data_IF_976596185858
#
_entry.id   IF_976596185858
#
_cell.length_a   1.000
_cell.length_b   1.000
_cell.length_c   1.000
_cell.angle_alpha   90.00
_cell.angle_beta   90.00
_cell.angle_gamma   90.00
#
_symmetry.space_group_name_H-M   'P 1'
#
loop_
_entity.id
_entity.type
_entity.pdbx_description
1 polymer ?
#
# COMPACT_ATOMS: atom_id res chain seq x y z
N UNK A 1 -29.51 -8.82 -4.13
CA UNK A 1 -27.96 -9.79 -3.37
C UNK A 1 -28.42 -11.23 -3.97
N UNK A 2 -27.47 -11.57 -4.73
CA UNK A 2 -27.52 -12.87 -5.72
C UNK A 2 -27.05 -13.57 -4.64
N UNK A 3 -27.29 -14.58 -4.10
CA UNK A 3 -27.05 -15.53 -3.18
C UNK A 3 -25.79 -16.81 -3.60
N UNK A 4 -24.47 -16.14 -3.83
CA UNK A 4 -23.15 -16.58 -4.64
C UNK A 4 -23.48 -18.05 -4.17
N UNK A 5 -23.46 -18.82 -5.28
CA UNK A 5 -23.90 -20.38 -5.12
C UNK A 5 -22.98 -20.96 -4.56
N UNK A 6 -22.72 -21.60 -3.79
CA UNK A 6 -21.38 -22.08 -2.98
C UNK A 6 -20.71 -23.41 -4.00
N UNK A 7 -21.24 -23.70 -5.15
CA UNK A 7 -20.69 -24.74 -6.19
C UNK A 7 -19.83 -23.87 -6.90
N UNK A 8 -20.30 -22.54 -7.65
CA UNK A 8 -19.43 -21.52 -7.92
C UNK A 8 -18.09 -20.87 -7.36
N UNK A 9 -18.79 -20.56 -6.15
CA UNK A 9 -17.47 -20.06 -5.43
C UNK A 9 -16.19 -21.13 -5.20
N UNK A 10 -16.55 -22.15 -5.04
CA UNK A 10 -15.67 -23.26 -4.69
C UNK A 10 -14.94 -23.94 -5.99
N UNK A 11 -15.71 -23.58 -7.16
CA UNK A 11 -15.22 -23.67 -8.30
C UNK A 11 -13.83 -22.89 -8.75
N UNK A 12 -14.60 -21.42 -8.34
CA UNK A 12 -13.50 -20.09 -8.77
C UNK A 12 -12.59 -20.31 -8.01
N UNK A 13 -12.25 -20.90 -6.70
CA UNK A 13 -11.38 -21.10 -5.81
C UNK A 13 -10.39 -22.10 -5.71
N UNK A 14 -10.91 -23.32 -7.11
CA UNK A 14 -9.69 -24.55 -6.94
C UNK A 14 -9.41 -24.18 -8.31
N UNK A 15 -9.99 -23.33 -9.14
CA UNK A 15 -9.42 -22.87 -10.78
C UNK A 15 -8.51 -22.24 -10.19
N UNK A 16 -8.47 -21.31 -9.21
CA UNK A 16 -7.65 -20.08 -9.32
C UNK A 16 -6.38 -20.42 -8.73
N UNK A 17 -6.48 -21.93 -7.99
CA UNK A 17 -5.39 -22.36 -6.82
C UNK A 17 -4.66 -22.88 -7.58
N UNK A 18 -4.99 -24.22 -8.43
CA UNK A 18 -4.76 -25.28 -9.44
C UNK A 18 -3.40 -24.35 -10.28
N UNK A 19 -4.04 -23.08 -10.93
CA UNK A 19 -3.41 -22.41 -11.59
C UNK A 19 -2.36 -21.61 -11.07
N UNK A 20 -2.43 -21.21 -9.66
CA UNK A 20 -1.59 -20.51 -9.12
C UNK A 20 -0.34 -21.98 -9.00
N UNK A 21 -0.54 -23.09 -8.61
CA UNK A 21 0.13 -24.19 -8.34
C UNK A 21 1.13 -24.47 -9.61
N UNK A 22 0.64 -24.51 -10.69
CA UNK A 22 0.89 -24.93 -11.79
C UNK A 22 2.16 -23.95 -12.34
N UNK A 23 1.86 -22.63 -12.04
CA UNK A 23 2.68 -21.78 -12.73
C UNK A 23 3.51 -21.59 -11.52
N UNK A 24 3.39 -21.69 -10.02
CA UNK A 24 4.79 -22.20 -9.09
C UNK A 24 5.28 -23.66 -9.43
N UNK A 25 4.91 -24.69 -9.93
CA UNK A 25 5.72 -25.65 -10.09
C UNK A 25 6.25 -25.71 -11.41
N UNK A 26 5.70 -24.90 -12.57
CA UNK A 26 6.67 -24.50 -13.77
C UNK A 26 7.89 -23.30 -13.32
N UNK A 27 7.45 -22.59 -12.92
CA UNK A 27 8.46 -21.62 -12.17
C UNK A 27 9.74 -22.34 -11.34
N UNK A 28 9.02 -22.68 -10.64
CA UNK A 28 9.97 -23.48 -9.57
C UNK A 28 11.41 -24.63 -10.36
N UNK A 29 10.92 -25.23 -11.33
CA UNK A 29 11.89 -26.20 -12.28
C UNK A 29 12.82 -25.31 -13.16
N UNK A 30 12.39 -23.76 -13.52
CA UNK A 30 13.44 -22.98 -14.15
C UNK A 30 13.98 -22.25 -13.01
N UNK A 31 13.85 -21.70 -12.15
CA UNK A 31 14.51 -21.67 -10.63
C UNK A 31 15.40 -22.14 -10.09
N UNK A 32 15.25 -23.71 -10.01
CA UNK A 32 16.09 -24.73 -9.81
C UNK A 32 17.28 -24.28 -10.42
N UNK A 33 17.35 -24.21 -11.93
CA UNK A 33 18.86 -23.86 -12.31
C UNK A 33 19.74 -22.91 -11.66
N UNK A 34 18.71 -22.06 -11.16
CA UNK A 34 19.74 -20.40 -11.20
C UNK A 34 20.01 -20.18 -9.61
N UNK A 35 21.00 -21.16 -9.27
CA UNK A 35 21.76 -21.69 -7.79
C UNK A 35 22.40 -20.65 -7.71
N UNK A 36 22.52 -20.31 -6.47
CA UNK A 36 23.04 -19.46 -5.74
C UNK A 36 24.91 -19.50 -5.56
N UNK A 37 25.46 -18.83 -5.90
CA UNK A 37 27.26 -19.02 -6.19
C UNK A 37 27.97 -19.39 -4.59
N UNK A 38 27.25 -19.05 -3.74
CA UNK A 38 27.64 -19.30 -2.03
C UNK A 38 27.31 -20.35 -1.48
N UNK A 39 26.09 -20.62 -2.27
CA UNK A 39 24.76 -21.96 -1.25
C UNK A 39 24.96 -23.06 -2.84
N UNK A 40 25.74 -23.74 -3.22
CA UNK A 40 25.25 -24.61 -4.43
C UNK A 40 24.14 -25.35 -4.86
N UNK A 41 23.15 -25.77 -3.58
CA UNK A 41 22.13 -26.21 -3.08
C UNK A 41 21.15 -25.40 -3.05
N UNK A 42 21.09 -24.22 -3.29
CA UNK A 42 19.90 -23.08 -2.87
C UNK A 42 19.72 -22.40 -3.83
N UNK A 43 18.60 -22.40 -4.91
CA UNK A 43 17.93 -21.73 -5.97
C UNK A 43 17.67 -19.81 -5.35
N UNK A 44 17.93 -19.03 -6.77
CA UNK A 44 17.41 -18.10 -6.02
C UNK A 44 15.51 -17.77 -6.57
N UNK A 45 15.21 -18.59 -6.42
CA UNK A 45 13.39 -18.87 -5.87
C UNK A 45 12.67 -18.16 -5.56
N UNK A 46 12.87 -17.36 -6.84
CA UNK A 46 11.60 -15.72 -6.93
C UNK A 46 9.88 -16.32 -6.88
N UNK A 47 9.89 -17.43 -7.53
CA UNK A 47 8.41 -18.22 -7.32
C UNK A 47 7.94 -18.05 -6.21
N UNK A 48 8.86 -18.12 -4.76
CA UNK A 48 8.03 -17.90 -3.53
C UNK A 48 7.17 -17.07 -3.38
N UNK A 49 7.51 -16.08 -3.39
CA UNK A 49 6.43 -14.75 -3.92
C UNK A 49 4.78 -15.50 -3.82
N UNK A 50 4.58 -16.40 -5.03
CA UNK A 50 3.47 -16.76 -5.55
C UNK A 50 2.45 -17.47 -4.26
N UNK A 51 3.01 -17.95 -3.78
CA UNK A 51 2.15 -18.65 -2.62
C UNK A 51 1.57 -17.47 -1.80
N UNK A 52 2.82 -16.49 -1.19
CA UNK A 52 2.12 -15.23 -0.37
C UNK A 52 1.07 -14.46 -1.21
N UNK A 53 1.52 -13.73 -2.34
CA UNK A 53 0.38 -13.32 -2.86
C UNK A 53 -0.75 -14.15 -3.07
N UNK A 54 -0.79 -15.32 -3.40
CA UNK A 54 -2.26 -16.02 -3.12
C UNK A 54 -2.83 -16.01 -2.02
N UNK A 55 -2.60 -16.27 -1.12
CA UNK A 55 -2.54 -16.23 0.53
C UNK A 55 -3.31 -14.82 0.46
N UNK A 56 -2.62 -14.07 0.08
CA UNK A 56 -3.15 -12.33 0.59
C UNK A 56 -4.38 -12.17 -0.49
N UNK A 57 -4.32 -12.34 -1.66
CA UNK A 57 -5.48 -12.71 -2.88
C UNK A 57 -6.97 -13.84 -2.23
N UNK A 58 -6.51 -14.54 -1.95
CA UNK A 58 -7.48 -15.48 -2.02
C UNK A 58 -8.16 -16.22 -0.49
N UNK A 59 -6.99 -16.43 0.47
CA UNK A 59 -6.89 -16.55 1.27
C UNK A 59 -5.83 -17.65 2.13
N UNK A 60 -5.51 -17.97 3.09
CA UNK A 60 -4.83 -18.88 3.73
C UNK A 60 -4.63 -20.23 2.89
N UNK A 61 -5.92 -20.79 2.85
CA UNK A 61 -5.76 -22.24 2.34
C UNK A 61 -5.17 -22.03 0.73
N UNK A 62 -5.70 -20.95 -0.31
CA UNK A 62 -5.36 -20.87 -1.25
C UNK A 62 -3.53 -20.51 -1.39
N UNK A 63 -2.81 -20.19 -0.14
CA UNK A 63 -1.75 -19.94 -0.49
C UNK A 63 -1.27 -21.35 -0.16
N UNK A 64 -1.37 -21.54 0.81
CA UNK A 64 -1.27 -23.02 1.16
C UNK A 64 -0.89 -24.30 -0.13
N UNK A 65 -2.23 -24.49 -0.66
CA UNK A 65 -2.08 -25.37 -1.65
C UNK A 65 -1.37 -24.46 -2.83
N UNK A 66 -1.27 -23.77 -3.14
CA UNK A 66 -0.13 -22.96 -4.44
C UNK A 66 1.20 -23.38 -3.75
N UNK A 67 1.81 -23.27 -2.54
CA UNK A 67 2.89 -23.51 -2.46
C UNK A 67 3.23 -24.90 -2.25
N UNK A 68 1.90 -25.87 -1.78
CA UNK A 68 2.64 -27.13 -1.21
C UNK A 68 2.38 -28.28 -2.81
N UNK A 69 1.05 -28.04 -3.60
CA UNK A 69 1.01 -28.91 -4.66
C UNK A 69 2.22 -27.84 -5.77
N UNK A 70 2.15 -26.88 -5.52
CA UNK A 70 3.11 -26.14 -6.61
C UNK A 70 4.56 -26.66 -6.02
N UNK A 71 5.23 -26.53 -5.22
CA UNK A 71 6.42 -27.50 -4.67
C UNK A 71 6.49 -29.00 -5.09
N UNK A 72 5.61 -29.47 -5.21
CA UNK A 72 5.50 -31.15 -5.47
C UNK A 72 5.93 -30.68 -6.63
N UNK A 73 4.70 -30.65 -7.79
CA UNK A 73 5.01 -30.17 -9.01
C UNK A 73 6.41 -30.34 -9.83
N UNK A 74 7.03 -29.08 -8.93
CA UNK A 74 7.96 -28.63 -9.51
C UNK A 74 9.36 -29.48 -8.79
N UNK A 75 9.45 -30.14 -7.93
CA UNK A 75 10.10 -31.26 -7.17
C UNK A 75 10.41 -32.39 -8.26
N UNK A 76 9.19 -32.87 -8.14
CA UNK A 76 8.86 -33.97 -9.43
C UNK A 76 9.48 -33.54 -11.28
N UNK A 77 9.12 -32.56 -11.95
CA UNK A 77 9.42 -32.27 -12.71
C UNK A 77 11.47 -32.08 -12.87
N UNK A 78 11.86 -31.20 -11.72
CA UNK A 78 12.94 -31.31 -11.85
C UNK A 78 13.90 -32.76 -11.33
N UNK A 79 12.61 -33.54 -11.15
CA UNK A 79 13.70 -35.21 -10.91
C UNK A 79 14.18 -35.07 -9.32
N UNK A 80 13.44 -34.64 -8.60
CA UNK A 80 13.93 -34.51 -6.79
C UNK A 80 13.10 -35.48 -6.72
N UNK A 81 12.13 -36.15 -6.93
CA UNK A 81 10.80 -36.83 -6.96
C UNK A 81 9.62 -36.01 -5.57
N UNK A 82 8.61 -36.86 -5.72
CA UNK A 82 7.70 -35.88 -4.67
C UNK A 82 7.86 -36.38 -3.49
N UNK A 83 8.58 -37.43 -3.12
CA UNK A 83 8.25 -37.42 -0.98
C UNK A 83 9.81 -37.47 -0.73
N UNK A 84 10.82 -37.06 -1.66
CA UNK A 84 11.77 -37.09 -0.90
C UNK A 84 12.13 -35.86 0.00
N UNK A 85 11.62 -34.77 -0.28
CA UNK A 85 11.49 -33.84 0.52
C UNK A 85 10.24 -32.84 0.41
N UNK A 86 9.49 -33.79 1.36
CA UNK A 86 8.05 -33.85 1.72
C UNK A 86 8.01 -32.56 3.21
N UNK A 87 8.88 -32.22 3.74
CA UNK A 87 9.03 -31.18 4.91
C UNK A 87 8.92 -29.97 3.92
N UNK A 88 9.66 -29.55 3.24
CA UNK A 88 9.76 -28.64 2.12
C UNK A 88 8.62 -28.08 1.45
N UNK A 89 7.94 -29.33 0.89
CA UNK A 89 6.52 -29.03 0.67
C UNK A 89 5.56 -28.39 1.34
N UNK A 90 5.55 -28.80 2.64
CA UNK A 90 4.57 -28.61 3.44
C UNK A 90 5.34 -26.92 4.06
N UNK A 91 6.58 -26.79 4.39
CA UNK A 91 6.97 -25.41 4.29
C UNK A 91 6.83 -24.42 3.59
N UNK A 92 6.97 -24.88 2.45
CA UNK A 92 6.62 -23.86 1.01
C UNK A 92 5.00 -23.28 1.17
N UNK A 93 3.86 -24.60 1.22
CA UNK A 93 2.41 -23.94 1.58
C UNK A 93 2.30 -23.05 2.85
N UNK A 94 3.11 -23.54 4.47
CA UNK A 94 3.35 -22.56 5.12
C UNK A 94 3.48 -21.16 4.96
N UNK A 95 4.31 -21.11 3.88
CA UNK A 95 4.69 -19.44 3.52
C UNK A 95 3.62 -18.92 2.94
N UNK A 96 2.54 -19.87 2.35
CA UNK A 96 1.12 -18.92 1.69
C UNK A 96 0.77 -18.94 2.59
N UNK A 97 0.06 -19.68 4.11
CA UNK A 97 -0.64 -19.58 4.97
C UNK A 97 -0.58 -18.44 5.46
N UNK A 98 1.14 -17.89 6.16
CA UNK A 98 0.95 -16.62 6.89
C UNK A 98 0.88 -15.18 6.37
N UNK A 99 0.99 -14.96 5.30
CA UNK A 99 0.43 -13.71 4.86
C UNK A 99 -1.08 -13.82 4.30
N UNK A 100 -2.05 -14.78 3.54
CA UNK A 100 -2.64 -15.06 4.09
C UNK A 100 -3.87 -14.47 4.96
N UNK A 101 -3.36 -15.03 6.57
CA UNK A 101 -3.70 -14.55 7.96
C UNK A 101 -4.25 -13.27 7.72
N UNK A 102 -3.55 -12.29 7.21
CA UNK A 102 -3.65 -10.76 7.23
C UNK A 102 -5.36 -10.20 6.75
N UNK A 103 -6.33 -11.80 5.63
CA UNK A 103 -7.44 -11.44 5.90
C UNK A 103 -8.45 -11.40 6.93
N UNK A 104 -8.03 -12.05 7.59
CA UNK A 104 -9.15 -12.30 9.06
C UNK A 104 -8.81 -11.08 10.11
N UNK A 105 -7.91 -10.39 9.70
CA UNK A 105 -7.81 -8.85 10.41
C UNK A 105 -8.43 -7.71 9.61
N UNK A 106 -9.01 -8.15 8.44
CA UNK A 106 -9.71 -7.32 7.64
C UNK A 106 -9.01 -6.75 6.25
N UNK A 107 -7.60 -7.10 6.36
CA UNK A 107 -7.15 -6.68 5.24
C UNK A 107 -7.47 -7.55 3.84
N UNK A 108 -8.01 -6.97 2.85
CA UNK A 108 -8.02 -7.57 1.63
C UNK A 108 -7.49 -6.88 0.13
N UNK A 109 -7.64 -5.51 0.90
CA UNK A 109 -6.55 -4.42 -0.58
C UNK A 109 -5.82 -3.38 0.26
N UNK A 110 -4.45 -3.66 0.10
CA UNK A 110 -3.32 -2.79 0.75
C UNK A 110 -3.90 -0.96 0.37
N UNK A 111 -4.24 0.17 1.09
CA UNK A 111 -4.55 0.72 1.26
C UNK A 111 -3.66 2.18 2.03
N UNK A 112 -3.27 1.87 2.91
CA UNK A 112 -2.70 2.93 3.91
C UNK A 112 -1.07 1.99 4.29
N UNK A 113 -0.85 2.87 5.24
CA UNK A 113 0.73 2.28 5.96
C UNK A 113 0.73 1.84 6.20
N UNK A 114 -0.31 1.42 7.37
CA UNK A 114 -0.35 -0.15 8.37
C UNK A 114 -0.80 -1.09 7.48
N UNK A 115 -1.57 -1.44 6.59
CA UNK A 115 -1.89 -2.30 5.65
C UNK A 115 -0.44 -2.77 5.01
N UNK A 116 0.35 -1.62 4.37
CA UNK A 116 1.33 -1.78 3.91
C UNK A 116 2.78 -2.73 4.64
N UNK A 117 2.94 -1.76 5.75
CA UNK A 117 3.70 -2.43 7.10
C UNK A 117 3.17 -3.97 7.47
N UNK A 118 1.99 -4.39 7.81
CA UNK A 118 1.45 -5.43 8.09
C UNK A 118 1.77 -6.63 7.14
N UNK A 119 1.14 -6.47 5.95
CA UNK A 119 1.15 -7.35 4.68
C UNK A 119 2.91 -7.29 4.25
N UNK A 120 3.98 -7.04 4.25
CA UNK A 120 5.47 -6.78 4.48
C UNK A 120 5.99 -7.55 5.88
N UNK A 121 5.36 -7.45 7.26
CA UNK A 121 5.73 -8.35 8.39
C UNK A 121 5.41 -9.55 8.13
N UNK A 122 4.07 -9.93 7.55
CA UNK A 122 3.66 -11.45 7.20
C UNK A 122 4.62 -11.93 6.50
N UNK A 123 4.59 -11.38 5.22
CA UNK A 123 5.75 -11.64 4.22
C UNK A 123 6.94 -12.93 4.75
N UNK A 124 7.91 -11.46 5.94
CA UNK A 124 9.25 -11.47 6.47
C UNK A 124 8.90 -13.23 7.20
N UNK A 125 8.10 -12.78 8.28
CA UNK A 125 7.37 -14.36 9.20
C UNK A 125 6.77 -15.19 8.55
N UNK A 126 6.39 -15.08 7.10
CA UNK A 126 6.32 -16.58 5.90
C UNK A 126 7.69 -17.37 6.29
N UNK A 127 8.35 -16.43 5.66
CA UNK A 127 10.02 -17.17 5.39
C UNK A 127 10.57 -17.77 6.83
N UNK A 128 10.25 -17.11 7.39
CA UNK A 128 10.92 -17.46 8.95
C UNK A 128 10.36 -19.12 9.35
N UNK A 129 8.73 -18.78 9.19
CA UNK A 129 7.80 -19.74 9.76
C UNK A 129 8.00 -21.27 8.62
N UNK A 130 8.23 -21.33 7.35
CA UNK A 130 8.32 -22.31 6.12
C UNK A 130 9.65 -22.65 6.89
N UNK A 131 10.93 -22.05 6.20
CA UNK A 131 11.82 -22.45 6.97
C UNK A 131 12.29 -23.03 8.33
N UNK A 132 11.77 -22.21 9.32
CA UNK A 132 11.79 -22.64 10.43
C UNK A 132 11.53 -24.69 10.32
N UNK A 133 9.85 -24.41 10.36
CA UNK A 133 9.83 -25.99 9.71
C UNK A 133 10.57 -26.78 9.41
N UNK A 134 10.94 -26.32 7.99
CA UNK A 134 11.27 -27.26 7.04
C UNK A 134 12.92 -27.78 7.66
N UNK A 135 13.40 -26.97 8.78
CA UNK A 135 14.33 -27.47 9.72
C UNK A 135 14.17 -28.45 10.54
N UNK A 136 13.10 -28.20 11.41
CA UNK A 136 12.45 -28.93 12.87
C UNK A 136 12.66 -29.73 12.23
N UNK A 137 11.69 -30.64 11.38
CA UNK A 137 10.93 -31.30 10.57
C UNK A 137 12.55 -32.14 10.53
N UNK A 138 13.24 -31.60 9.47
CA UNK A 138 14.29 -32.16 8.83
C UNK A 138 15.09 -33.13 10.47
N UNK A 139 15.39 -32.24 11.41
CA UNK A 139 16.38 -32.18 12.57
C UNK A 139 15.90 -33.65 13.45
N UNK A 140 14.02 -33.72 13.20
CA UNK A 140 13.82 -34.56 13.74
C UNK A 140 13.07 -36.50 13.10
N UNK A 141 13.18 -36.04 11.58
CA UNK A 141 12.64 -37.00 10.77
C UNK A 141 13.79 -37.74 9.73
N UNK A 142 14.52 -36.68 9.35
CA UNK A 142 14.71 -36.70 7.49
C UNK A 142 16.68 -36.89 7.51
N UNK A 143 16.96 -36.04 8.85
CA UNK A 143 18.24 -36.09 9.42
C UNK A 143 19.03 -36.36 7.95
N UNK A 144 19.42 -35.01 7.31
CA UNK A 144 20.16 -34.50 6.17
C UNK A 144 20.94 -33.24 6.67
N UNK A 145 19.83 -32.09 7.22
CA UNK A 145 20.47 -31.22 7.83
C UNK A 145 21.48 -31.42 9.50
N UNK A 146 22.50 -31.10 9.21
CA UNK A 146 23.72 -31.36 10.13
C UNK A 146 24.24 -29.91 11.02
N UNK A 147 23.90 -29.39 12.23
CA UNK A 147 24.31 -28.38 12.71
C UNK A 147 25.58 -28.16 13.60
N UNK A 148 26.59 -27.29 13.46
CA UNK A 148 26.31 -26.08 12.67
C UNK A 148 26.37 -26.03 11.07
N UNK A 149 26.73 -26.44 10.20
CA UNK A 149 26.74 -26.53 8.86
C UNK A 149 26.53 -26.40 8.08
N UNK A 150 24.99 -27.00 8.04
CA UNK A 150 23.85 -26.66 7.26
C UNK A 150 22.86 -25.29 7.36
N UNK A 151 23.45 -24.57 8.90
CA UNK A 151 23.08 -23.19 9.38
C UNK A 151 23.16 -22.17 7.98
N UNK A 152 24.52 -22.13 7.50
CA UNK A 152 25.46 -21.36 6.59
C UNK A 152 25.07 -22.31 5.40
N UNK A 153 25.57 -23.28 4.73
CA UNK A 153 24.80 -23.71 3.70
C UNK A 153 24.18 -24.21 3.04
N UNK A 154 22.63 -23.81 3.95
CA UNK A 154 21.22 -24.37 3.62
C UNK A 154 20.63 -22.89 3.83
N UNK A 155 19.93 -23.02 5.49
CA UNK A 155 19.40 -22.05 6.35
C UNK A 155 19.09 -20.97 6.26
N UNK A 156 20.29 -20.43 6.21
CA UNK A 156 20.40 -18.91 5.87
C UNK A 156 20.45 -18.36 4.71
N UNK A 157 20.93 -19.04 3.91
CA UNK A 157 20.38 -18.54 1.70
C UNK A 157 19.19 -18.69 1.60
N UNK A 158 18.14 -19.70 2.16
CA UNK A 158 16.65 -20.30 2.17
C UNK A 158 16.01 -19.12 2.53
N UNK A 159 16.61 -18.50 3.56
CA UNK A 159 15.55 -17.70 4.66
C UNK A 159 15.66 -16.28 3.79
N UNK A 160 16.84 -15.99 3.53
CA UNK A 160 17.77 -14.40 2.61
C UNK A 160 16.63 -14.32 1.69
N UNK A 161 16.88 -15.53 0.74
CA UNK A 161 16.44 -15.34 -0.70
C UNK A 161 15.13 -15.31 -0.61
N UNK A 162 14.24 -16.29 0.34
CA UNK A 162 13.01 -16.48 0.48
C UNK A 162 12.14 -14.82 0.95
N UNK A 163 12.74 -14.29 1.82
CA UNK A 163 12.30 -13.47 2.24
C UNK A 163 12.47 -11.78 1.28
N UNK A 164 13.67 -11.46 0.64
CA UNK A 164 14.16 -10.61 -0.41
C UNK A 164 12.80 -10.94 -1.47
N UNK A 165 12.61 -11.99 -1.89
CA UNK A 165 11.71 -12.10 -3.16
C UNK A 165 9.77 -12.36 -2.80
N UNK A 166 9.73 -12.41 -1.30
CA UNK A 166 8.40 -11.62 -0.97
C UNK A 166 8.51 -10.39 -1.14
N UNK A 167 9.39 -9.85 -0.27
CA UNK A 167 9.69 -8.55 -0.09
C UNK A 167 9.30 -7.74 -1.57
N UNK A 168 10.11 -8.37 -2.54
CA UNK A 168 10.00 -7.35 -3.95
C UNK A 168 9.21 -7.87 -4.72
N UNK A 169 8.89 -9.08 -4.63
CA UNK A 169 7.78 -9.52 -5.61
C UNK A 169 6.27 -9.34 -5.30
N UNK A 170 5.70 -9.37 -3.93
CA UNK A 170 4.72 -9.84 -3.24
C UNK A 170 3.89 -8.40 -3.30
N UNK A 171 4.47 -6.92 -3.58
CA UNK A 171 4.03 -5.65 -3.54
C UNK A 171 4.06 -5.31 -5.19
N UNK A 172 4.76 -5.96 -5.68
CA UNK A 172 4.53 -5.54 -7.80
C UNK A 172 3.69 -6.78 -7.92
N UNK A 173 3.59 -7.92 -7.54
CA UNK A 173 2.12 -8.74 -7.89
C UNK A 173 0.37 -8.22 -7.47
N UNK A 174 1.03 -7.28 -6.32
CA UNK A 174 -0.92 -7.00 -5.73
C UNK A 174 -0.32 -5.39 -6.12
N UNK A 175 0.00 -5.13 -7.12
CA UNK A 175 -0.19 -4.26 -7.66
C UNK A 175 -0.49 -3.88 -9.34
N UNK A 176 0.11 -5.12 -9.78
CA UNK A 176 -0.84 -5.84 -11.13
C UNK A 176 -1.87 -5.75 -11.05
N UNK A 177 -2.13 -6.60 -9.74
CA UNK A 177 -3.46 -7.16 -9.67
C UNK A 177 -4.80 -6.30 -9.01
N UNK A 178 -4.16 -5.03 -9.08
CA UNK A 178 -4.65 -3.59 -8.69
C UNK A 178 -5.49 -3.73 -6.85
N UNK A 179 -4.84 -4.52 -6.27
CA UNK A 179 -4.67 -5.10 -4.36
C UNK A 179 -4.44 -3.56 -4.03
N UNK A 180 -2.87 -3.47 -4.50
CA UNK A 180 -2.55 -2.47 -3.88
C UNK A 180 -2.86 -0.72 -4.13
N UNK A 181 -3.26 -0.13 -3.58
CA UNK A 181 -4.32 1.28 -3.85
C UNK A 181 -2.84 2.29 -4.11
N UNK A 182 -2.31 3.01 -4.97
CA UNK A 182 -1.56 4.10 -5.20
C UNK A 182 -2.12 5.11 -4.35
N UNK A 183 -2.19 5.26 -3.16
CA UNK A 183 -2.12 6.35 -2.54
C UNK A 183 -0.73 7.43 -1.93
N UNK A 184 -0.93 8.45 -1.57
CA UNK A 184 0.46 9.03 -1.63
C UNK A 184 1.26 8.33 -0.91
N UNK A 185 0.28 7.90 0.14
CA UNK A 185 1.45 7.43 1.57
C UNK A 185 1.78 5.72 0.97
N UNK A 186 0.95 5.01 0.31
CA UNK A 186 1.40 3.83 -0.35
C UNK A 186 2.25 3.89 -1.14
N UNK A 187 2.27 4.75 -1.89
CA UNK A 187 3.44 5.52 -3.07
C UNK A 187 4.96 5.51 -2.63
N UNK A 188 4.86 6.73 -1.72
CA UNK A 188 6.28 6.48 -0.72
C UNK A 188 6.81 5.81 -0.14
N UNK A 189 5.84 5.03 0.67
CA UNK A 189 6.24 3.48 1.04
C UNK A 189 7.25 2.40 -0.02
N UNK A 190 5.91 2.50 -1.39
CA UNK A 190 6.95 1.50 -2.09
C UNK A 190 7.90 2.17 -2.89
N UNK A 191 8.05 3.18 -3.27
CA UNK A 191 9.56 4.14 -4.01
C UNK A 191 10.74 4.14 -2.75
N UNK A 192 10.54 4.17 -1.44
CA UNK A 192 11.41 4.03 -0.67
C UNK A 192 11.99 2.68 -0.52
N UNK A 193 10.94 1.64 -0.21
CA UNK A 193 11.25 0.27 -0.36
C UNK A 193 12.43 -0.25 -1.93
N UNK A 194 11.52 -0.03 -2.70
CA UNK A 194 12.22 -0.15 -3.57
C UNK A 194 13.73 0.33 -3.80
N UNK A 195 13.97 1.55 -3.32
CA UNK A 195 15.50 2.03 -3.29
C UNK A 195 16.24 1.33 -2.31
N UNK A 196 15.46 1.00 -1.40
CA UNK A 196 16.49 -0.22 -0.25
C UNK A 196 16.71 -1.08 -1.21
N UNK A 197 15.93 -1.78 -1.39
CA UNK A 197 16.02 -3.12 -1.77
C UNK A 197 17.16 -2.90 -3.33
N UNK A 198 17.08 -1.88 -3.73
CA UNK A 198 18.17 -1.97 -5.15
C UNK A 198 19.73 -1.50 -4.12
N UNK A 199 19.81 -0.40 -3.10
CA UNK A 199 21.05 -0.35 -2.77
C UNK A 199 21.45 -1.68 -1.73
N UNK A 200 21.00 -2.76 -1.40
CA UNK A 200 20.73 -3.90 -0.80
C UNK A 200 21.14 -4.73 -1.84
N UNK A 201 20.40 -4.77 -2.88
CA UNK A 201 21.10 -5.80 -3.72
C UNK A 201 22.48 -5.53 -4.96
N UNK A 202 22.37 -4.04 -4.84
CA UNK A 202 23.87 -3.49 -5.62
C UNK A 202 24.66 -3.61 -4.50
N UNK A 203 24.81 -3.64 -3.24
CA UNK A 203 25.50 -4.10 -1.76
C UNK A 203 26.12 -5.58 -2.58
N UNK A 204 25.26 -6.30 -2.48
CA UNK A 204 25.09 -7.49 -2.18
C UNK A 204 26.06 -8.29 -3.76
N UNK A 205 25.69 -7.80 -4.36
CA UNK A 205 26.55 -8.34 -5.57
C UNK A 205 27.79 -7.33 -5.16
N UNK A 206 27.81 -5.95 -5.00
CA UNK A 206 29.59 -5.94 -4.88
C UNK A 206 30.46 -6.49 -4.00
N UNK A 207 29.76 -6.99 -2.48
CA UNK A 207 30.63 -8.53 -2.10
C UNK A 207 30.49 -9.19 -2.78
N UNK A 208 29.81 -9.73 -3.49
CA UNK A 208 29.35 -11.12 -4.07
C UNK A 208 30.59 -11.32 -5.73
N UNK A 209 31.03 -9.79 -5.91
CA UNK A 209 32.18 -9.44 -7.39
C UNK A 209 33.33 -9.06 -6.68
N UNK A 210 33.61 -8.61 -5.35
CA UNK A 210 34.87 -8.51 -5.19
C UNK A 210 35.64 -9.68 -4.52
N UNK A 211 35.01 -11.11 -3.90
CA UNK A 211 35.01 -12.04 -3.20
C UNK A 211 35.03 -12.95 -4.43
N UNK A 212 35.17 -12.33 -6.09
CA UNK A 212 35.33 -13.56 -7.24
C UNK A 212 36.65 -13.42 -7.51
N UNK A 213 37.26 -12.11 -7.38
CA UNK A 213 38.27 -11.76 -7.99
C UNK A 213 39.34 -12.00 -7.14
N UNK A 214 39.35 -12.36 -5.96
CA UNK A 214 40.58 -12.53 -4.68
C UNK A 214 40.56 -14.21 -4.83
N UNK A 215 42.15 -14.50 -4.39
CA UNK A 215 42.14 -16.10 -4.27
C UNK A 215 41.76 -16.32 -2.64
N UNK A 216 40.41 -16.25 -2.17
CA UNK A 216 39.91 -16.45 -0.96
C UNK A 216 39.28 -17.59 -0.98
N UNK A 217 39.57 -18.11 0.58
CA UNK A 217 39.09 -19.60 0.75
C UNK A 217 37.44 -19.29 0.53
N UNK A 218 36.94 -20.86 0.48
CA UNK A 218 35.50 -20.33 0.27
C UNK A 218 34.81 -20.62 1.76
N UNK A 219 35.44 -20.26 2.96
CA UNK A 219 34.85 -20.83 4.33
C UNK A 219 35.11 -18.46 4.56
N UNK A 220 35.59 -17.74 3.83
CA UNK A 220 35.28 -16.05 3.42
C UNK A 220 34.35 -15.88 2.79
N UNK A 221 34.01 -16.65 1.59
CA UNK A 221 33.53 -16.17 0.57
C UNK A 221 31.57 -16.51 1.60
N UNK A 222 31.64 -17.49 2.10
CA UNK A 222 30.42 -17.83 2.51
C UNK A 222 30.27 -16.64 3.96
N UNK A 223 30.92 -15.97 4.87
CA UNK A 223 31.07 -15.31 5.99
C UNK A 223 30.66 -14.23 5.13
N UNK A 224 30.96 -13.95 4.24
CA UNK A 224 30.87 -12.17 3.46
C UNK A 224 29.20 -11.99 3.16
N UNK A 225 28.85 -12.78 2.42
CA UNK A 225 27.46 -13.00 2.01
C UNK A 225 26.73 -13.17 2.73
N UNK A 226 26.67 -13.84 4.16
CA UNK A 226 25.60 -13.71 5.50
C UNK A 226 25.47 -12.40 6.11
N UNK A 227 27.10 -11.97 6.21
CA UNK A 227 27.00 -10.54 6.64
C UNK A 227 25.92 -9.49 5.81
N UNK A 228 26.60 -9.59 4.13
CA UNK A 228 25.67 -8.96 3.48
C UNK A 228 23.89 -9.28 3.77
N UNK A 229 23.69 -10.62 4.00
CA UNK A 229 22.43 -11.02 3.79
C UNK A 229 21.89 -10.47 4.76
N UNK A 230 22.58 -10.65 6.14
CA UNK A 230 22.06 -9.84 7.78
C UNK A 230 21.96 -8.72 7.74
N UNK A 231 22.87 -8.01 6.84
CA UNK A 231 22.86 -6.68 6.89
C UNK A 231 21.79 -6.34 6.15
N UNK A 232 21.39 -6.70 5.01
CA UNK A 232 20.04 -6.29 4.07
C UNK A 232 19.27 -6.20 4.63
N UNK A 233 18.73 -7.35 5.62
CA UNK A 233 17.15 -7.32 6.39
C UNK A 233 17.07 -6.71 7.33
N UNK A 234 18.10 -6.06 8.23
CA UNK A 234 18.18 -5.15 9.17
C UNK A 234 18.17 -3.58 8.45
N UNK A 235 18.45 -3.64 7.62
CA UNK A 235 18.45 -2.26 6.77
C UNK A 235 17.33 -2.32 5.84
N UNK A 236 16.35 -3.28 5.62
CA UNK A 236 15.02 -3.09 5.32
C UNK A 236 14.08 -3.14 6.01
N UNK A 237 14.62 -3.35 7.47
CA UNK A 237 13.60 -3.54 8.65
C UNK A 237 13.65 -1.95 9.01
N UNK A 238 14.69 -1.48 9.33
CA UNK A 238 14.85 0.42 9.47
C UNK A 238 14.07 0.69 8.40
N UNK A 239 14.61 0.31 7.23
CA UNK A 239 14.05 0.87 6.20
C UNK A 239 12.55 1.28 6.24
N UNK A 240 11.99 0.03 6.31
CA UNK A 240 10.47 0.53 6.74
C UNK A 240 9.64 1.27 7.63
N UNK A 241 10.63 0.87 8.58
CA UNK A 241 9.99 1.62 10.10
C UNK A 241 10.10 3.14 9.81
N UNK A 242 11.19 3.49 9.13
CA UNK A 242 11.54 5.43 8.87
C UNK A 242 11.14 5.61 7.77
N UNK A 243 10.41 5.03 6.59
CA UNK A 243 9.11 5.42 5.94
C UNK A 243 7.74 5.13 6.65
N UNK A 244 7.77 4.55 6.92
CA UNK A 244 6.35 4.39 7.54
C UNK A 244 6.53 5.65 8.80
N UNK A 245 7.15 6.08 9.79
CA UNK A 245 7.05 7.35 10.41
C UNK A 245 7.13 8.29 9.64
N UNK A 246 7.99 8.58 8.19
CA UNK A 246 7.75 9.97 7.46
C UNK A 246 6.62 9.87 6.68
N UNK A 247 6.30 9.00 6.29
CA UNK A 247 4.47 9.15 6.03
C UNK A 247 3.71 9.67 6.94
N UNK A 248 3.71 8.85 8.30
CA UNK A 248 2.96 9.68 8.84
C UNK A 248 2.82 11.00 9.59
N UNK A 249 4.57 11.63 9.59
CA UNK A 249 5.15 12.75 9.87
C UNK A 249 4.80 13.66 8.67
N UNK A 250 4.84 13.50 7.52
CA UNK A 250 4.77 14.19 6.71
C UNK A 250 4.03 14.21 5.49
N UNK A 251 3.62 13.25 4.89
CA UNK A 251 3.15 12.73 3.70
C UNK A 251 1.36 12.84 4.32
N UNK A 252 1.08 12.34 5.46
CA UNK A 252 -0.25 12.56 6.10
C UNK A 252 -1.51 13.94 6.50
N UNK A 253 -0.36 15.00 6.86
CA UNK A 253 -0.41 16.27 6.76
C UNK A 253 -0.40 16.91 5.79
N UNK A 254 0.06 16.90 4.83
CA UNK A 254 0.27 17.34 3.54
C UNK A 254 -0.52 17.21 2.75
N UNK A 255 -1.27 15.70 2.68
CA UNK A 255 -2.57 15.24 2.50
C UNK A 255 -4.11 16.38 3.21
N UNK A 256 -3.67 15.76 4.19
CA UNK A 256 -4.64 17.40 4.96
C UNK A 256 -4.86 18.89 4.49
N UNK A 257 -3.75 19.34 4.48
CA UNK A 257 -3.52 20.77 4.29
C UNK A 257 -4.38 20.80 2.67
N UNK A 258 -3.89 19.54 1.85
CA UNK A 258 -4.64 19.85 0.35
C UNK A 258 -5.77 19.58 0.72
N UNK A 259 -6.32 18.51 1.19
CA UNK A 259 -8.05 18.78 1.15
C UNK A 259 -8.55 19.62 1.41
N UNK A 260 -7.70 20.10 2.76
CA UNK A 260 -8.35 21.77 3.48
C UNK A 260 -8.61 22.63 2.24
N UNK A 261 -6.99 22.97 1.70
CA UNK A 261 -7.40 23.90 0.25
C UNK A 261 -8.54 23.98 -0.36
N UNK A 262 -8.47 22.54 -0.92
CA UNK A 262 -9.67 22.42 -1.59
C UNK A 262 -11.57 21.98 -1.13
N UNK A 263 -11.28 22.81 0.14
CA UNK A 263 -12.38 22.90 0.77
C UNK A 263 -13.28 24.36 0.95
N UNK A 264 -11.70 25.01 0.87
CA UNK A 264 -12.02 26.64 0.46
C UNK A 264 -11.90 27.22 -0.71
N UNK A 265 -11.94 25.90 -1.30
CA UNK A 265 -11.90 26.61 -2.89
C UNK A 265 -13.61 25.98 -3.29
N UNK A 266 -13.93 25.16 -2.57
CA UNK A 266 -16.01 24.88 -2.61
C UNK A 266 -16.42 25.57 -1.83
N UNK A 267 -16.09 27.01 -1.08
CA UNK A 267 -17.06 27.61 -0.28
C UNK A 267 -16.80 27.34 1.28
N UNK A 268 -16.45 26.11 1.72
CA UNK A 268 -16.17 25.90 2.62
C UNK A 268 -15.41 26.43 3.50
N UNK A 269 -15.33 26.87 4.55
CA UNK A 269 -14.26 27.80 5.24
C UNK A 269 -13.56 27.18 6.43
N UNK A 270 -14.94 26.32 6.85
CA UNK A 270 -14.61 26.19 8.32
C UNK A 270 -13.47 24.72 7.68
N UNK A 271 -12.32 25.14 8.82
CA UNK A 271 -11.20 24.15 8.88
C UNK A 271 -10.39 23.56 10.08
N UNK A 272 -11.95 23.20 10.40
CA UNK A 272 -11.26 21.96 11.86
C UNK A 272 -10.93 21.16 11.98
N UNK A 273 -10.77 20.12 10.57
CA UNK A 273 -9.65 19.22 9.83
C UNK A 273 -8.34 19.43 10.25
N UNK A 274 -8.53 20.76 10.36
CA UNK A 274 -6.66 21.33 10.54
C UNK A 274 -5.97 21.57 11.60
N UNK A 275 -6.88 21.58 12.91
CA UNK A 275 -6.34 21.70 13.62
C UNK A 275 -5.44 20.91 14.74
N UNK A 276 -5.39 19.13 14.50
CA UNK A 276 -4.23 18.66 14.81
C UNK A 276 -2.88 18.89 13.97
N UNK A 277 -3.08 19.55 12.85
CA UNK A 277 -1.65 19.80 12.06
C UNK A 277 -1.51 21.70 12.36
N UNK A 278 -2.16 22.55 12.39
CA UNK A 278 -1.99 23.49 13.36
C UNK A 278 -1.48 23.85 14.54
N UNK A 279 -1.63 23.03 15.13
CA UNK A 279 -0.82 22.52 17.03
C UNK A 279 0.53 22.15 16.70
N UNK A 280 0.85 21.82 15.31
CA UNK A 280 2.89 21.73 15.42
C UNK A 280 3.72 22.88 15.33
N UNK A 281 4.91 22.82 15.74
CA UNK A 281 5.74 23.94 15.77
C UNK A 281 6.41 24.09 14.24
N UNK A 282 6.01 23.15 13.31
CA UNK A 282 7.17 23.08 12.06
C UNK A 282 6.57 23.74 10.97
N UNK A 283 7.13 23.90 9.90
CA UNK A 283 6.71 24.62 8.72
C UNK A 283 5.22 23.81 8.42
N UNK A 284 5.15 22.37 8.53
CA UNK A 284 3.58 22.23 8.39
C UNK A 284 2.89 23.14 9.41
N UNK A 285 2.98 22.66 10.23
CA UNK A 285 2.44 23.69 11.03
C UNK A 285 1.85 25.10 11.08
N UNK A 286 3.06 25.90 10.37
CA UNK A 286 2.72 27.48 10.54
C UNK A 286 1.93 27.59 9.07
N UNK A 287 2.26 27.06 8.36
CA UNK A 287 1.32 26.94 7.11
C UNK A 287 0.02 26.38 7.13
N UNK A 288 -0.19 25.47 8.15
CA UNK A 288 -1.79 25.41 8.68
C UNK A 288 -2.26 26.37 9.09
N UNK A 289 -1.54 27.21 10.20
CA UNK A 289 -2.13 28.22 10.51
C UNK A 289 -2.56 29.14 9.49
N UNK A 290 -1.67 29.67 8.91
CA UNK A 290 -1.47 31.11 7.95
C UNK A 290 -3.25 30.55 6.53
N UNK A 291 -3.02 29.22 6.55
CA UNK A 291 -4.11 28.70 5.31
C UNK A 291 -5.79 28.78 6.17
N UNK A 292 -5.67 28.90 7.51
CA UNK A 292 -6.81 28.60 8.59
C UNK A 292 -7.16 30.00 8.75
N UNK A 293 -5.96 31.42 8.77
CA UNK A 293 -6.03 32.74 9.01
C UNK A 293 -7.06 33.19 7.71
N UNK A 294 -6.22 32.56 6.11
CA UNK A 294 -6.68 33.01 5.04
C UNK A 294 -8.29 32.86 4.79
N UNK A 295 -8.77 31.27 5.00
CA UNK A 295 -10.24 30.41 4.55
C UNK A 295 -11.30 31.65 6.01
N UNK A 296 -10.29 31.92 7.16
CA UNK A 296 -11.83 33.05 8.07
C UNK A 296 -11.73 34.58 7.43
N UNK A 297 -10.44 34.99 6.57
CA UNK A 297 -10.61 36.06 5.85
C UNK A 297 -11.45 36.26 4.61
N UNK A 298 -11.42 35.11 3.86
CA UNK A 298 -11.60 34.61 2.35
C UNK A 298 -13.37 35.05 2.51
N UNK A 299 -13.62 33.88 3.64
CA UNK A 299 -15.13 33.52 3.83
C UNK A 299 -15.71 34.85 4.32
N UNK A 300 -15.11 35.75 5.09
CA UNK A 300 -15.56 36.91 5.72
C UNK A 300 -15.80 37.94 4.71
N UNK A 301 -14.77 38.30 3.97
CA UNK A 301 -14.85 39.03 2.67
C UNK A 301 -16.08 38.25 2.15
N UNK A 302 -15.94 37.27 1.16
CA UNK A 302 -17.57 37.01 0.81
C UNK A 302 -18.60 37.05 1.10
N UNK A 303 -18.85 37.07 2.58
CA UNK A 303 -20.07 37.42 3.62
C UNK A 303 -20.43 38.78 3.23
N UNK A 304 -19.55 39.65 3.56
CA UNK A 304 -19.69 41.03 3.29
C UNK A 304 -20.10 41.22 2.00
N UNK A 305 -19.38 40.74 0.88
CA UNK A 305 -19.41 41.08 -0.51
C UNK A 305 -21.21 40.63 -0.70
N UNK A 306 -21.46 39.61 -0.43
CA UNK A 306 -22.81 39.13 0.15
C UNK A 306 -23.71 40.14 0.69
N UNK A 307 -23.70 40.65 1.34
CA UNK A 307 -24.20 41.62 1.83
C UNK A 307 -24.60 43.25 1.39
N UNK A 308 -23.34 43.65 0.71
CA UNK A 308 -23.17 44.60 -0.07
C UNK A 308 -23.88 44.58 -1.23
N UNK A 309 -23.77 43.58 -2.33
CA UNK A 309 -24.44 42.72 -3.54
C UNK A 309 -26.26 42.66 -3.04
N UNK A 310 -26.18 42.81 -1.99
CA UNK A 310 -27.89 42.45 -1.19
C UNK A 310 -28.58 44.02 -1.34
N UNK A 311 -27.95 44.31 -0.49
CA UNK A 311 -27.87 46.41 0.06
C UNK A 311 -27.60 46.90 -1.65
N UNK A 312 -27.24 46.73 -2.22
CA UNK A 312 -27.00 47.14 -3.80
C UNK A 312 -28.75 46.76 -4.52
N UNK A 313 -29.40 45.78 -4.37
CA UNK A 313 -29.96 44.91 -4.90
C UNK A 313 -31.45 46.26 -4.36
N UNK A 314 -31.56 45.93 -3.42
CA UNK A 314 -32.43 46.64 -2.43
C UNK A 314 -32.49 47.94 -2.63
N UNK A 315 -31.40 49.17 -2.72
CA UNK A 315 -31.41 50.32 -3.31
C UNK A 315 -32.27 50.71 -4.57
N UNK A 316 -31.35 49.58 -5.85
CA UNK A 316 -31.70 49.56 -6.92
C UNK A 316 -33.24 49.25 -7.52
N UNK A 317 -33.70 48.16 -6.93
CA UNK A 317 -35.64 47.77 -6.64
C UNK A 317 -36.15 49.23 -6.43
N UNK A 318 -35.53 49.40 -4.62
CA UNK A 318 -36.30 51.08 -4.19
C UNK A 318 -36.42 51.59 -5.33
N UNK A 319 -35.36 52.19 -6.09
CA UNK A 319 -34.99 53.60 -6.68
C UNK A 319 -35.84 53.10 -8.17
N UNK A 320 -35.93 52.18 -8.77
CA UNK A 320 -36.56 51.55 -9.74
C UNK A 320 -38.24 51.56 -9.72
N UNK A 321 -38.59 51.30 -8.35
CA UNK A 321 -40.24 51.52 -7.73
C UNK A 321 -40.38 53.08 -8.16
N UNK A 322 -39.60 53.79 -7.46
CA UNK A 322 -40.02 55.30 -7.18
C UNK A 322 -39.85 55.86 -8.79
N UNK A 323 -39.32 55.53 -9.52
CA UNK A 323 -39.11 55.92 -11.23
C UNK A 323 -40.50 55.40 -11.54
N UNK A 324 -41.03 54.14 -11.61
CA UNK A 324 -41.98 53.96 -11.82
C UNK A 324 -43.47 54.22 -11.59
N UNK A 325 -43.18 54.77 -9.78
CA UNK A 325 -44.51 55.30 -9.15
C UNK A 325 -44.47 56.79 -9.99
N UNK A 326 -43.58 57.35 -10.26
CA UNK A 326 -43.36 58.89 -10.57
C UNK A 326 -44.19 58.91 -12.18
N UNK A 327 -43.64 58.06 -12.92
CA UNK A 327 -44.16 58.37 -14.15
C UNK A 327 -45.40 57.50 -14.17
N UNK A 328 -46.49 56.96 -13.04
CA UNK A 328 -47.98 56.51 -13.25
C UNK A 328 -48.24 58.02 -12.74
N UNK A 329 -48.01 58.78 -11.59
CA UNK A 329 -48.40 59.67 -11.09
C UNK A 329 -48.68 60.45 -12.42
N UNK A 330 -47.28 61.22 -13.18
CA UNK A 330 -47.38 61.94 -14.08
C UNK A 330 -48.26 61.79 -15.43
N UNK A 331 -48.85 60.41 -15.47
CA UNK A 331 -50.12 59.97 -16.54
C UNK A 331 -51.02 60.82 -16.25
N UNK A 332 -51.68 61.05 -17.53
CA UNK A 332 -53.27 62.02 -17.56
C UNK A 332 -54.46 61.39 -16.78
N UNK A 333 -54.43 59.75 -16.94
CA UNK A 333 -55.33 59.34 -16.03
C UNK A 333 -55.45 60.25 -14.60
N UNK A 334 -53.95 59.69 -14.01
CA UNK A 334 -53.94 59.96 -12.61
C UNK A 334 -54.09 61.47 -11.80
N UNK A 335 -53.59 62.56 -13.01
CA UNK A 335 -53.79 64.27 -12.81
C UNK A 335 -55.37 63.90 -12.82
N UNK A 336 -56.21 63.39 -13.92
CA UNK A 336 -57.63 63.65 -13.70
C UNK A 336 -58.37 62.98 -12.35
N UNK A 337 -57.84 62.20 -12.19
CA UNK A 337 -58.40 61.18 -10.49
C UNK A 337 -58.33 62.52 -9.35
N UNK A 338 -57.34 62.82 -9.23
CA UNK A 338 -57.01 64.04 -8.50
C UNK A 338 -57.42 65.30 -8.71
N UNK A 339 -57.74 65.70 -10.19
CA UNK A 339 -58.75 66.78 -10.27
C UNK A 339 -59.87 66.91 -9.89
N UNK A 340 -60.52 65.39 -10.24
CA UNK A 340 -61.90 64.87 -9.80
C UNK A 340 -62.69 64.77 -8.37
N UNK A 341 -61.22 64.31 -7.74
CA UNK A 341 -61.44 64.21 -5.78
C UNK A 341 -61.32 65.18 -5.23
N UNK A 342 -60.59 66.30 -5.98
CA UNK A 342 -60.17 67.96 -5.72
C UNK A 342 -61.99 68.96 -5.72
N UNK A 343 -62.75 68.42 -6.64
CA UNK A 343 -63.57 69.13 -6.71
C UNK A 343 -64.63 68.60 -6.15
N UNK A 344 -64.54 66.97 -5.70
CA UNK A 344 -65.47 66.32 -4.95
C UNK A 344 -65.35 67.09 -3.26
N UNK A 345 -64.34 67.56 -3.13
CA UNK A 345 -63.62 68.25 -1.68
C UNK A 345 -64.25 69.82 -1.56
N UNK A 346 -64.78 70.62 -2.56
CA UNK A 346 -65.24 71.34 -2.59
C UNK A 346 -66.51 72.37 -2.31
N UNK A 347 -67.39 71.18 -2.56
CA UNK A 347 -68.62 70.99 -2.71
C UNK A 347 -68.87 70.09 -1.24
#
# INVERSE_FOLDING_TARGET
>A
METDNPNKFLQRFLIRTLIGSLIYGLLNVVSNQLLLPTAPVISLRPQIALPMFMGIMYGPLAGFITGFAGNILGDLLSGYGMFKFWNWHIANGLMGIVPGLIRYIGITKIRSVLDFGVMELTVVLASTVGVGFAVVTDMLWIHHMKFPGTLDSWILPAFITDTINGFILVPVLLLIWRRLVITLETRTMLMITSLLMLAVLSTSITITWSVWDDLISRESMVRSFYFAGIVSVIILVLGLTASALLARRVTKPVVQLTKAAASVEKGDYNLEKLDNVSIRSDELGQLARVLQKMAKEVGGREQELKQQVQELRIEIDGARQAEEVAEIVETDYFQQLRKKAKEFRKD
#
